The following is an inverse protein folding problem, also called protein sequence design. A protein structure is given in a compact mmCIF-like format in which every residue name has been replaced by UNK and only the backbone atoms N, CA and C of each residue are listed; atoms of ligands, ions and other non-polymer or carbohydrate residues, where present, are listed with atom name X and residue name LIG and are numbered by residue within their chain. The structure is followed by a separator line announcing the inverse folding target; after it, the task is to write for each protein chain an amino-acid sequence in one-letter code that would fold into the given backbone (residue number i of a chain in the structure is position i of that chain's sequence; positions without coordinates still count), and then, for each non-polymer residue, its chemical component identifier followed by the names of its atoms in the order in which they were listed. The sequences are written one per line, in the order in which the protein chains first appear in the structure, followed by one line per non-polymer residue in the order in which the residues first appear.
data_IF_778814336318
#
_entry.id   IF_778814336318
#
_cell.length_a   1.000
_cell.length_b   1.000
_cell.length_c   1.000
_cell.angle_alpha   90.00
_cell.angle_beta   90.00
_cell.angle_gamma   90.00
#
_symmetry.space_group_name_H-M   'P 1'
#
loop_
_entity.id
_entity.type
_entity.pdbx_description
1 polymer ?
#
# COMPACT_ATOMS: atom_id res chain seq x y z
N UNK A 1 10.37 -6.93 -29.95
CA UNK A 1 9.39 -7.94 -29.79
C UNK A 1 8.48 -8.05 -28.76
N UNK A 2 7.41 -7.24 -29.05
CA UNK A 2 6.71 -7.29 -27.69
C UNK A 2 5.83 -8.47 -27.41
N UNK A 3 6.71 -8.70 -26.10
CA UNK A 3 5.86 -10.05 -25.20
C UNK A 3 4.85 -9.56 -24.70
N UNK A 4 3.61 -9.69 -24.90
CA UNK A 4 1.57 -9.06 -24.78
C UNK A 4 2.61 -9.34 -23.24
N UNK A 5 1.58 -8.68 -22.18
CA UNK A 5 1.37 -8.31 -20.85
C UNK A 5 1.13 -9.84 -20.03
N UNK A 6 1.56 -10.28 -19.42
CA UNK A 6 0.78 -11.46 -18.61
C UNK A 6 -0.43 -11.25 -18.46
N UNK A 7 -1.31 -11.93 -19.04
CA UNK A 7 -3.01 -11.61 -19.26
C UNK A 7 -3.40 -11.58 -17.11
N UNK A 8 -2.85 -12.03 -16.08
CA UNK A 8 -2.87 -11.56 -15.15
C UNK A 8 -2.28 -10.53 -14.66
N UNK A 9 -1.32 -9.84 -15.35
CA UNK A 9 -1.57 -8.19 -15.28
C UNK A 9 -2.56 -7.04 -16.19
N UNK A 10 -2.96 -7.91 -16.66
CA UNK A 10 -3.84 -7.04 -17.65
C UNK A 10 -5.42 -7.04 -16.91
N UNK A 11 -5.72 -8.49 -15.91
CA UNK A 11 -6.61 -8.43 -15.23
C UNK A 11 -6.54 -7.25 -13.64
N UNK A 12 -5.52 -7.17 -13.31
CA UNK A 12 -4.83 -6.40 -12.50
C UNK A 12 -5.28 -4.38 -12.79
N UNK A 13 -4.75 -4.65 -13.84
CA UNK A 13 -4.71 -3.42 -14.57
C UNK A 13 -6.01 -2.64 -14.78
N UNK A 14 -6.99 -3.79 -15.34
CA UNK A 14 -8.70 -3.45 -15.20
C UNK A 14 -9.11 -3.42 -13.99
N UNK A 15 -8.78 -3.98 -13.04
CA UNK A 15 -8.89 -3.70 -11.53
C UNK A 15 -8.82 -2.43 -10.71
N UNK A 16 -7.32 -2.13 -11.13
CA UNK A 16 -6.72 -1.15 -10.50
C UNK A 16 -7.68 0.23 -10.84
N UNK A 17 -7.87 0.15 -12.25
CA UNK A 17 -8.54 0.85 -12.74
C UNK A 17 -10.15 1.35 -12.64
N UNK A 18 -10.68 0.08 -12.63
CA UNK A 18 -11.94 -0.26 -12.10
C UNK A 18 -11.87 0.93 -10.46
N UNK A 19 -11.59 0.60 -9.62
CA UNK A 19 -11.12 1.07 -8.35
C UNK A 19 -10.81 2.96 -8.42
N UNK A 20 -9.81 3.33 -8.90
CA UNK A 20 -9.39 4.69 -9.50
C UNK A 20 -11.02 5.40 -9.83
N UNK A 21 -11.47 4.55 -11.08
CA UNK A 21 -12.72 5.00 -11.68
C UNK A 21 -13.97 5.33 -10.27
N UNK A 22 -14.43 4.43 -10.11
CA UNK A 22 -15.19 3.93 -8.83
C UNK A 22 -14.51 5.01 -7.14
N UNK A 23 -13.37 5.56 -7.04
CA UNK A 23 -13.47 6.01 -6.05
C UNK A 23 -13.63 7.38 -5.70
N UNK A 24 -14.06 7.78 -4.40
CA UNK A 24 -14.72 9.47 -4.71
C UNK A 24 -13.00 9.87 -3.75
N UNK A 25 -12.79 10.56 -4.10
CA UNK A 25 -11.35 11.19 -3.57
C UNK A 25 -11.92 12.21 -2.40
N UNK A 26 -11.04 12.08 -1.57
CA UNK A 26 -11.85 12.96 -0.09
C UNK A 26 -11.42 14.22 -0.03
N UNK A 27 -10.58 14.23 -0.68
CA UNK A 27 -9.82 15.99 -1.50
C UNK A 27 -9.78 16.42 -2.83
N UNK A 28 -9.28 17.55 -3.16
CA UNK A 28 -8.96 17.51 -4.60
C UNK A 28 -7.58 17.73 -4.44
N UNK A 29 -6.82 16.89 -3.82
CA UNK A 29 -5.17 16.89 -3.63
C UNK A 29 -5.47 15.45 -4.22
N UNK A 30 -5.98 14.38 -3.39
CA UNK A 30 -6.63 12.64 -3.56
C UNK A 30 -7.26 12.79 -5.21
N UNK A 31 -8.04 13.76 -5.76
CA UNK A 31 -8.68 13.87 -6.96
C UNK A 31 -7.74 13.53 -8.03
N UNK A 32 -6.83 14.99 -7.93
CA UNK A 32 -5.63 15.16 -8.98
C UNK A 32 -4.21 13.98 -9.03
N UNK A 33 -4.79 13.11 -7.98
CA UNK A 33 -3.78 12.39 -7.89
C UNK A 33 -4.51 10.59 -8.04
N UNK A 34 -5.29 10.86 -8.35
CA UNK A 34 -6.53 9.39 -8.71
C UNK A 34 -6.45 9.78 -10.41
N UNK A 35 -6.30 11.16 -10.76
CA UNK A 35 -6.50 11.27 -12.48
C UNK A 35 -4.99 10.84 -12.96
N UNK A 36 -4.14 11.59 -12.36
CA UNK A 36 -2.79 10.97 -12.56
C UNK A 36 -2.39 9.64 -12.76
N UNK A 37 -3.28 8.46 -12.00
CA UNK A 37 -2.66 7.27 -11.76
C UNK A 37 -3.63 6.73 -12.86
N UNK A 38 -4.69 7.20 -13.03
CA UNK A 38 -5.74 6.75 -14.81
C UNK A 38 -5.15 7.47 -15.73
N UNK A 39 -4.42 8.02 -15.98
CA UNK A 39 -3.54 8.69 -17.14
C UNK A 39 -2.39 7.78 -17.15
N UNK A 40 -1.69 7.91 -16.45
CA UNK A 40 -0.21 6.82 -15.82
C UNK A 40 -0.92 5.20 -16.38
N UNK A 41 -2.05 4.71 -16.03
CA UNK A 41 -2.26 3.10 -16.28
C UNK A 41 -2.76 3.28 -17.80
N UNK A 42 -3.28 4.42 -18.80
CA UNK A 42 -3.81 4.40 -20.18
C UNK A 42 -2.82 4.66 -20.75
N UNK A 43 -1.12 5.22 -20.49
CA UNK A 43 0.21 5.56 -20.93
C UNK A 43 1.09 4.40 -20.96
N UNK A 44 0.96 3.65 -20.07
CA UNK A 44 1.71 2.04 -19.70
C UNK A 44 0.76 0.97 -19.30
N UNK A 45 0.51 0.24 -20.13
CA UNK A 45 -0.41 -1.35 -19.97
C UNK A 45 0.20 -1.96 -18.88
N UNK A 46 1.66 -1.87 -18.81
CA UNK A 46 2.36 -2.34 -18.11
C UNK A 46 2.85 -1.94 -16.28
N UNK A 47 2.09 -1.28 -16.60
CA UNK A 47 2.06 -0.26 -14.98
C UNK A 47 1.97 -0.87 -13.59
N UNK A 48 1.34 -2.12 -14.01
CA UNK A 48 1.19 -3.14 -12.79
C UNK A 48 2.48 -4.01 -12.45
N UNK A 49 3.23 -4.06 -13.29
CA UNK A 49 4.48 -4.97 -13.39
C UNK A 49 5.37 -4.53 -12.86
N UNK A 50 6.11 -5.25 -12.09
CA UNK A 50 7.38 -4.61 -11.12
C UNK A 50 8.40 -4.39 -12.20
N UNK A 51 8.93 -5.11 -13.17
CA UNK A 51 9.05 -4.73 -14.57
C UNK A 51 8.79 -4.04 -15.83
N UNK A 52 7.83 -3.22 -15.60
CA UNK A 52 7.59 -2.08 -16.42
C UNK A 52 7.88 -0.94 -16.52
N UNK A 53 7.13 0.45 -16.69
CA UNK A 53 7.96 1.76 -16.31
C UNK A 53 8.92 2.30 -15.09
N UNK A 54 9.24 2.89 -14.46
CA UNK A 54 10.21 3.37 -13.75
C UNK A 54 9.06 3.93 -12.96
N UNK A 55 7.87 4.14 -13.08
CA UNK A 55 6.77 4.47 -12.12
C UNK A 55 5.71 3.51 -12.48
N UNK A 56 5.74 2.61 -11.46
CA UNK A 56 4.82 1.87 -12.07
C UNK A 56 3.56 1.38 -10.28
N UNK A 57 2.78 0.86 -10.12
CA UNK A 57 1.50 1.02 -9.48
C UNK A 57 2.35 -0.25 -8.04
N UNK A 58 1.87 -0.04 -6.86
CA UNK A 58 2.27 -1.15 -5.75
C UNK A 58 0.87 -0.93 -5.08
N UNK A 59 1.12 -1.91 -4.24
CA UNK A 59 -0.89 -1.72 -3.06
C UNK A 59 -0.30 -2.50 -1.77
N UNK A 60 -0.97 -1.10 -0.60
CA UNK A 60 -0.59 -1.14 1.10
C UNK A 60 -1.73 -1.23 1.66
N UNK A 61 -1.13 -1.61 2.73
CA UNK A 61 -2.48 -1.79 3.86
C UNK A 61 -1.65 -0.70 5.19
N UNK A 62 -2.66 -0.05 5.69
CA UNK A 62 -1.76 0.53 7.35
C UNK A 62 -2.85 -0.37 8.24
N UNK A 63 -2.07 -1.01 9.02
CA UNK A 63 -2.51 -1.97 10.32
C UNK A 63 -3.26 -1.22 11.47
N UNK A 64 -4.56 -0.68 12.17
CA UNK A 64 -4.74 0.10 13.07
C UNK A 64 -5.19 -1.43 14.16
N UNK A 65 -5.08 -0.94 15.40
CA UNK A 65 -5.89 -1.33 16.43
C UNK A 65 -7.37 -1.31 15.95
N UNK A 66 -8.54 -2.33 16.75
CA UNK A 66 -10.14 -2.06 17.30
C UNK A 66 -10.12 -0.46 17.34
N UNK A 67 -9.32 -0.11 18.45
CA UNK A 67 -9.91 1.37 18.67
C UNK A 67 -8.95 2.47 18.02
N UNK A 68 -8.16 2.34 17.11
CA UNK A 68 -7.45 2.97 16.42
C UNK A 68 -7.09 3.95 16.59
N UNK A 69 -6.24 3.66 18.06
CA UNK A 69 -5.31 4.27 18.58
C UNK A 69 -4.12 3.81 18.54
N UNK A 70 -3.21 2.73 18.34
CA UNK A 70 -1.62 2.30 17.65
C UNK A 70 -2.09 1.85 16.30
N UNK A 71 -0.61 1.94 15.89
CA UNK A 71 -0.69 1.58 14.37
C UNK A 71 0.54 0.45 14.20
N UNK A 72 0.67 -0.34 13.41
CA UNK A 72 1.73 -1.60 13.67
C UNK A 72 2.25 -1.05 12.06
N UNK A 73 3.57 -1.09 12.06
CA UNK A 73 4.57 -0.28 11.72
C UNK A 73 5.49 -1.22 11.06
N UNK A 74 6.45 -1.45 9.74
CA UNK A 74 7.72 -1.97 9.26
C UNK A 74 8.79 -1.20 9.66
N UNK A 75 9.93 -1.57 10.04
CA UNK A 75 10.68 -0.88 10.05
C UNK A 75 11.80 -1.73 8.78
N UNK A 76 12.21 -1.03 7.83
CA UNK A 76 12.21 -1.77 6.61
C UNK A 76 13.60 -1.50 6.27
N UNK A 77 14.35 -2.71 5.93
CA UNK A 77 15.65 -3.03 5.81
C UNK A 77 16.59 -2.41 5.22
N UNK A 78 16.38 -2.01 4.22
CA UNK A 78 17.00 -0.78 2.99
C UNK A 78 16.85 0.06 3.14
N UNK A 79 15.66 0.92 3.55
CA UNK A 79 15.20 2.34 4.00
C UNK A 79 15.70 3.13 5.19
N UNK A 80 15.69 2.03 6.21
CA UNK A 80 15.81 2.25 7.62
C UNK A 80 14.92 3.31 8.16
N UNK A 81 13.56 3.25 7.50
CA UNK A 81 12.69 3.91 7.78
C UNK A 81 11.08 3.60 8.24
N UNK A 82 10.58 3.55 9.10
CA UNK A 82 8.98 2.67 9.48
C UNK A 82 8.03 3.20 8.34
N UNK A 83 7.45 1.92 7.53
CA UNK A 83 6.32 2.59 6.99
C UNK A 83 5.17 1.16 7.28
N UNK A 84 3.93 1.39 6.85
CA UNK A 84 2.90 0.43 6.30
C UNK A 84 3.50 -0.58 5.57
N UNK A 85 2.62 -1.68 5.82
CA UNK A 85 2.94 -3.07 4.81
C UNK A 85 2.86 -2.64 3.43
N UNK A 86 2.85 -3.22 2.38
CA UNK A 86 2.69 -3.03 1.09
C UNK A 86 3.86 -3.49 0.05
N UNK A 87 4.04 -3.93 -1.30
CA UNK A 87 4.44 -4.14 -2.18
C UNK A 87 4.11 -4.11 -3.63
N UNK A 88 4.74 -4.75 -4.55
CA UNK A 88 4.43 -4.85 -6.05
C UNK A 88 3.37 -5.72 -5.88
N UNK A 89 2.98 -5.73 -7.01
CA UNK A 89 1.61 -7.25 -7.49
C UNK A 89 2.19 -8.34 -8.12
N UNK A 90 1.81 -9.66 -8.06
CA UNK A 90 2.27 -10.60 -8.48
C UNK A 90 0.98 -11.03 -9.50
N UNK A 91 1.25 -12.01 -10.60
CA UNK A 91 0.62 -12.33 -11.15
C UNK A 91 -0.63 -13.41 -10.64
N UNK A 92 -0.43 -13.97 -9.43
CA UNK A 92 -1.12 -14.41 -8.62
C UNK A 92 -2.35 -13.91 -7.74
N UNK A 93 -2.14 -12.25 -7.79
CA UNK A 93 -2.81 -11.72 -7.16
C UNK A 93 -4.47 -11.19 -7.76
N UNK A 94 -5.66 -12.07 -7.51
CA UNK A 94 -7.01 -11.89 -7.70
C UNK A 94 -7.07 -10.49 -8.13
N UNK A 95 -6.68 -9.56 -7.25
CA UNK A 95 -7.68 -7.93 -7.34
C UNK A 95 -6.17 -7.01 -6.60
N UNK A 96 -5.98 -5.94 -6.95
CA UNK A 96 -5.07 -4.81 -6.28
C UNK A 96 -5.72 -5.14 -4.57
N UNK A 97 -6.85 -5.25 -3.81
CA UNK A 97 -6.80 -5.23 -2.20
C UNK A 97 -6.70 -7.07 -1.66
N UNK A 98 -6.64 -7.85 -3.08
CA UNK A 98 -6.16 -9.05 -2.94
C UNK A 98 -4.08 -9.10 -2.46
N UNK A 99 -3.71 -8.33 -3.15
CA UNK A 99 -2.24 -7.90 -2.84
C UNK A 99 -2.17 -7.45 -1.99
N UNK A 100 -2.69 -6.14 -1.58
CA UNK A 100 -2.61 -4.93 -0.23
C UNK A 100 -2.79 -6.09 0.54
N UNK A 101 -3.33 -7.29 0.66
CA UNK A 101 -4.07 -8.32 1.83
C UNK A 101 -2.94 -9.06 2.16
N UNK A 102 -2.53 -9.57 0.57
CA UNK A 102 -0.98 -10.68 0.95
C UNK A 102 0.15 -9.90 1.49
N UNK A 103 0.28 -9.02 0.57
CA UNK A 103 1.63 -8.27 1.19
C UNK A 103 1.54 -7.71 2.94
N UNK A 104 0.60 -7.42 3.60
CA UNK A 104 -0.08 -7.04 4.82
C UNK A 104 0.23 -8.27 5.59
N UNK A 105 -0.16 -9.70 5.06
CA UNK A 105 0.05 -10.85 5.73
C UNK A 105 1.48 -11.50 5.85
N UNK A 106 2.41 -11.74 4.61
CA UNK A 106 3.56 -11.64 4.72
C UNK A 106 4.53 -10.86 5.38
N UNK A 107 4.47 -9.46 5.62
CA UNK A 107 5.12 -8.46 5.94
C UNK A 107 5.20 -8.47 7.16
N UNK A 108 3.92 -8.33 8.11
CA UNK A 108 3.17 -8.54 9.23
C UNK A 108 3.57 -9.60 10.21
N UNK A 109 2.88 -11.00 9.66
CA UNK A 109 2.84 -11.92 10.23
C UNK A 109 1.93 -12.35 10.68
N UNK A 110 0.26 -11.65 10.79
CA UNK A 110 -0.53 -11.00 11.61
C UNK A 110 -1.99 -12.36 10.64
N UNK A 111 -2.16 -13.70 11.41
CA UNK A 111 -2.89 -14.28 11.48
C UNK A 111 -4.60 -13.52 11.11
N UNK A 112 -4.69 -12.62 11.71
CA UNK A 112 -5.99 -11.92 12.32
C UNK A 112 -6.21 -10.97 11.17
N UNK A 113 -5.28 -10.53 10.58
CA UNK A 113 -5.56 -9.04 9.27
C UNK A 113 -6.93 -9.30 8.56
N UNK A 114 -7.65 -8.00 8.69
CA UNK A 114 -8.67 -7.95 8.25
C UNK A 114 -8.64 -6.44 7.37
N UNK A 115 -8.66 -6.57 6.25
CA UNK A 115 -8.59 -5.15 5.28
C UNK A 115 -9.72 -4.77 4.67
N UNK A 116 -9.58 -3.60 5.07
CA UNK A 116 -10.88 -2.84 4.43
C UNK A 116 -11.24 -2.90 2.76
N UNK A 117 -12.20 -3.17 2.04
CA UNK A 117 -12.22 -3.31 1.07
C UNK A 117 -12.41 -1.88 -0.22
N UNK A 118 -12.26 -0.67 0.85
CA UNK A 118 -12.34 0.68 0.22
C UNK A 118 -10.88 1.42 0.23
N UNK A 119 -10.51 1.50 -1.11
CA UNK A 119 -9.48 2.48 -0.73
C UNK A 119 -9.61 3.54 0.19
N UNK A 120 -8.44 3.75 0.67
CA UNK A 120 -8.30 5.07 2.03
C UNK A 120 -7.26 6.57 1.30
N UNK A 121 -6.54 6.21 0.73
CA UNK A 121 -5.37 7.13 0.23
C UNK A 121 -4.73 6.36 -1.15
N UNK A 122 -4.67 8.07 -1.70
CA UNK A 122 -3.39 7.40 -2.76
C UNK A 122 -2.07 8.31 -2.42
N UNK A 123 -0.83 7.16 -2.96
CA UNK A 123 -0.02 8.38 -2.66
C UNK A 123 1.31 8.00 -3.77
N UNK A 124 2.13 9.00 -4.15
CA UNK A 124 3.21 9.03 -5.19
C UNK A 124 4.18 9.38 -4.55
N UNK A 125 5.61 8.64 -4.18
CA UNK A 125 6.40 8.20 -3.08
C UNK A 125 7.69 8.13 -4.57
N UNK A 126 8.81 8.69 -4.42
CA UNK A 126 10.22 8.67 -5.06
C UNK A 126 10.86 7.53 -4.13
N UNK A 127 11.70 6.57 -4.80
CA UNK A 127 12.74 5.61 -4.06
C UNK A 127 13.99 6.29 -4.02
N UNK A 128 14.45 6.81 -3.54
CA UNK A 128 15.73 7.36 -3.10
C UNK A 128 16.68 5.92 -2.61
N UNK A 129 18.01 6.20 -3.53
CA UNK A 129 18.93 4.79 -3.49
C UNK A 129 18.89 3.51 -4.46
N UNK A 130 19.30 2.23 -3.62
CA UNK A 130 19.53 1.28 -4.72
C UNK A 130 18.38 0.55 -4.92
N UNK A 131 17.38 1.14 -5.88
CA UNK A 131 16.18 0.37 -6.20
C UNK A 131 16.31 -0.13 -7.81
N UNK A 132 17.06 0.05 -8.36
CA UNK A 132 17.73 -0.31 -9.70
C UNK A 132 16.64 0.26 -10.17
N UNK A 133 15.89 0.21 -11.67
CA UNK A 133 15.33 0.76 -12.00
C UNK A 133 14.03 1.51 -11.75
N UNK A 134 13.33 0.69 -10.56
CA UNK A 134 12.26 1.82 -9.84
C UNK A 134 12.51 3.38 -9.32
N UNK A 135 11.79 4.04 -9.90
CA UNK A 135 12.21 5.52 -9.28
C UNK A 135 11.17 5.68 -8.32
N UNK A 136 9.38 5.22 -8.63
CA UNK A 136 8.59 6.01 -8.13
C UNK A 136 7.53 4.63 -8.22
N UNK A 137 6.66 4.83 -6.72
CA UNK A 137 5.80 3.83 -6.36
C UNK A 137 4.01 4.53 -6.63
N UNK A 138 3.39 4.08 -7.40
CA UNK A 138 2.09 4.72 -6.96
C UNK A 138 0.68 4.18 -6.48
N UNK A 139 1.30 4.22 -4.84
CA UNK A 139 0.61 3.56 -4.39
C UNK A 139 -0.79 3.48 -4.28
N UNK A 140 -1.81 2.43 -4.34
CA UNK A 140 -3.33 2.33 -3.95
C UNK A 140 -3.25 1.62 -2.11
N UNK A 141 -3.88 2.74 -1.00
CA UNK A 141 -3.55 2.13 -0.11
C UNK A 141 -4.87 1.87 0.42
N UNK A 142 -4.84 0.87 1.37
CA UNK A 142 -6.00 0.58 2.28
C UNK A 142 -6.06 0.63 3.45
N UNK A 143 -6.78 0.34 4.32
CA UNK A 143 -6.91 0.42 6.07
C UNK A 143 -7.07 -1.00 6.16
N UNK A 144 -6.72 -1.15 7.01
CA UNK A 144 -6.59 -2.63 7.54
C UNK A 144 -7.08 -2.63 9.57
N UNK A 145 -7.13 -3.88 10.01
CA UNK A 145 -7.32 -3.86 11.39
C UNK A 145 -6.85 -5.40 11.85
N UNK A 146 -6.29 -5.38 13.17
CA UNK A 146 -5.51 -6.91 13.53
C UNK A 146 -5.75 -6.03 15.24
N UNK A 147 -5.94 -7.44 16.19
CA UNK A 147 -5.38 -7.11 17.43
C UNK A 147 -3.91 -7.15 18.13
N UNK A 148 -3.73 -6.15 18.56
CA UNK A 148 -2.42 -5.82 19.25
C UNK A 148 -1.77 -7.51 19.71
N UNK A 149 -2.34 -8.24 20.67
CA UNK A 149 -2.22 -9.47 20.97
C UNK A 149 -2.15 -10.44 20.06
N UNK A 150 -2.68 -10.36 18.96
CA UNK A 150 -2.49 -11.52 17.30
C UNK A 150 -1.35 -11.88 16.93
N UNK A 151 -0.21 -11.73 18.07
CA UNK A 151 1.28 -12.05 17.07
C UNK A 151 1.56 -11.57 15.88
N UNK A 152 2.63 -10.74 15.85
CA UNK A 152 3.49 -9.99 14.07
C UNK A 152 4.71 -10.70 14.63
N UNK A 153 5.26 -10.65 13.14
CA UNK A 153 6.60 -11.08 12.95
C UNK A 153 7.46 -10.52 12.08
N UNK A 154 8.57 -10.24 12.25
CA UNK A 154 9.62 -9.65 11.48
C UNK A 154 9.64 -10.50 10.61
N UNK A 155 10.04 -9.92 8.55
CA UNK A 155 9.88 -10.74 7.52
C UNK A 155 11.63 -10.31 7.15
N UNK A 156 12.25 -11.06 6.23
CA UNK A 156 13.31 -11.09 5.41
C UNK A 156 13.57 -9.43 4.57
N UNK A 157 12.34 -8.38 4.59
CA UNK A 157 12.28 -7.20 4.62
C UNK A 157 12.23 -6.05 5.34
N UNK A 158 11.97 -6.82 6.41
CA UNK A 158 11.68 -5.40 8.04
C UNK A 158 13.31 -6.01 9.06
N UNK A 159 13.53 -5.26 9.81
CA UNK A 159 14.49 -5.23 10.52
C UNK A 159 13.81 -5.50 12.18
N UNK A 160 12.23 -4.61 12.51
CA UNK A 160 11.90 -4.42 13.12
C UNK A 160 10.29 -4.45 12.65
N UNK A 161 9.36 -4.71 13.37
CA UNK A 161 7.85 -5.12 13.84
C UNK A 161 7.35 -4.69 14.32
N UNK A 162 6.22 -3.43 14.50
CA UNK A 162 5.85 -2.62 16.19
C UNK A 162 4.67 -2.00 16.01
N UNK A 163 4.25 -2.56 16.93
CA UNK A 163 3.12 -1.08 17.42
C UNK A 163 3.45 -0.13 17.88
N UNK A 164 2.95 1.32 17.53
CA UNK A 164 3.06 2.41 17.60
C UNK A 164 2.08 3.49 18.39
N UNK A 165 1.92 4.20 18.92
CA UNK A 165 1.03 5.18 19.62
C UNK A 165 0.89 6.04 18.43
N UNK A 166 -0.40 6.42 17.70
CA UNK A 166 -0.89 7.13 16.70
C UNK A 166 -0.37 8.45 16.48
N UNK A 167 -0.27 9.32 17.67
CA UNK A 167 0.26 10.33 18.91
C UNK A 167 1.59 10.22 18.56
N UNK A 168 2.43 8.80 18.99
CA UNK A 168 3.66 9.13 19.09
C UNK A 168 4.62 8.32 18.40
N UNK A 169 4.47 8.43 17.13
CA UNK A 169 5.38 7.91 16.12
C UNK A 169 6.65 8.27 16.32
N UNK A 170 7.57 6.97 15.72
CA UNK A 170 8.72 7.36 15.55
C UNK A 170 9.26 8.52 14.65
N UNK A 171 10.50 8.47 15.24
CA UNK A 171 11.01 10.11 14.46
C UNK A 171 11.65 10.03 12.63
N UNK A 172 11.33 8.19 12.29
CA UNK A 172 11.95 7.95 11.23
C UNK A 172 10.80 7.57 10.24
N UNK A 173 9.67 7.92 10.85
CA UNK A 173 8.39 7.39 10.34
C UNK A 173 8.49 8.71 9.10
N UNK A 174 7.36 7.81 7.92
CA UNK A 174 7.61 8.96 6.78
C UNK A 174 6.53 10.37 7.04
N UNK A 175 6.53 11.04 6.58
CA UNK A 175 5.68 12.24 6.80
C UNK A 175 4.14 12.08 6.11
N UNK A 176 3.89 11.49 5.52
CA UNK A 176 2.98 11.03 4.73
C UNK A 176 1.78 10.17 6.25
N UNK A 177 2.49 9.06 7.18
CA UNK A 177 2.57 8.09 7.73
C UNK A 177 0.80 9.02 8.80
N UNK A 178 0.88 10.60 9.43
CA UNK A 178 0.07 10.88 9.98
C UNK A 178 -1.16 11.05 9.31
N UNK A 179 -1.06 11.67 8.12
CA UNK A 179 -2.13 11.57 6.66
C UNK A 179 -2.97 10.08 6.67
N UNK A 180 -2.27 9.01 6.33
CA UNK A 180 -2.59 8.03 6.18
C UNK A 180 -3.42 7.26 7.34
N UNK A 181 -2.59 7.35 8.68
CA UNK A 181 -3.52 7.07 9.74
C UNK A 181 -4.71 7.72 9.96
N UNK A 182 -5.12 9.13 9.70
CA UNK A 182 -6.03 9.82 9.46
C UNK A 182 -7.24 9.56 8.59
N UNK A 183 -6.74 9.00 7.38
CA UNK A 183 -7.86 8.31 6.16
C UNK A 183 -8.32 7.07 7.05
N UNK A 184 -7.52 6.37 7.24
CA UNK A 184 -7.54 5.18 7.86
C UNK A 184 -8.51 5.13 8.86
N UNK A 185 -8.53 5.54 10.20
CA UNK A 185 -8.90 5.93 11.12
C UNK A 185 -10.88 6.53 10.86
N UNK A 186 -10.69 7.43 9.65
CA UNK A 186 -12.07 7.77 9.20
C UNK A 186 -12.63 6.78 8.35
N UNK A 187 -12.24 5.64 7.71
CA UNK A 187 -12.80 4.73 7.01
C UNK A 187 -13.23 3.52 7.80
N UNK A 188 -12.27 2.97 8.63
CA UNK A 188 -13.07 1.98 9.84
C UNK A 188 -13.53 2.23 11.02
N UNK A 189 -14.62 1.47 11.00
CA UNK A 189 -15.89 1.95 12.48
C UNK A 189 -15.00 1.51 13.64
N UNK A 190 -14.76 2.71 14.16
CA UNK A 190 -14.31 2.32 15.84
C UNK A 190 -14.96 1.51 16.54
N UNK A 191 -14.40 0.50 17.06
CA UNK A 191 -15.24 -0.49 18.28
C UNK A 191 -15.16 0.07 19.59
#
# INVERSE_FOLDING_TARGET
MSHGLDPAYRRLHADATSLLEGWTAPTPGQDARRESFLAHLRAHPDAMAKQGPPAHLTASCLVLDPAGGHVLLTLHRKAHQWFQFGGHYEPGDASVLAAATREGREESGLPGLEVHPELVDLDRHTLVGSFGRCREHLDLRFAAVAERDGGHEVSAESLDVRWWPVDALPADAGEELPRLIAAARAALPVS
#
